data_IF_024057398731
#
_entry.id   IF_024057398731
#
_cell.length_a   1.000
_cell.length_b   1.000
_cell.length_c   1.000
_cell.angle_alpha   90.00
_cell.angle_beta   90.00
_cell.angle_gamma   90.00
#
_symmetry.space_group_name_H-M   'P 1'
#
loop_
_entity.id
_entity.type
_entity.pdbx_description
1 polymer ?
#
# COMPACT_ATOMS: atom_id res chain seq x y z
N UNK A 1 2.87 -6.40 13.54
CA UNK A 1 3.07 -6.79 12.58
C UNK A 1 4.82 -6.98 12.69
N UNK A 2 5.46 -6.11 13.18
CA UNK A 2 6.89 -5.57 13.14
C UNK A 2 8.25 -6.91 13.63
N UNK A 3 7.35 -7.76 14.68
CA UNK A 3 8.18 -8.69 15.39
C UNK A 3 8.11 -9.60 13.87
N UNK A 4 6.62 -10.01 13.22
CA UNK A 4 6.85 -11.13 12.67
C UNK A 4 7.56 -10.48 11.10
N UNK A 5 7.69 -9.70 10.44
CA UNK A 5 8.93 -9.04 10.00
C UNK A 5 10.52 -9.04 10.28
N UNK A 6 10.90 -8.42 11.55
CA UNK A 6 12.07 -9.05 11.76
C UNK A 6 12.25 -9.34 11.76
N UNK A 7 11.40 -10.49 12.50
CA UNK A 7 11.77 -12.20 12.21
C UNK A 7 12.37 -12.60 10.75
N UNK A 8 11.02 -13.00 9.81
CA UNK A 8 11.65 -13.09 8.20
C UNK A 8 12.28 -12.29 7.80
N UNK A 9 13.28 -11.02 8.36
CA UNK A 9 14.61 -10.67 8.02
C UNK A 9 15.31 -11.08 8.35
N UNK A 10 15.22 -11.55 9.42
CA UNK A 10 16.29 -12.04 10.28
C UNK A 10 17.25 -13.84 9.83
N UNK A 11 15.42 -14.29 9.38
CA UNK A 11 15.77 -15.60 8.61
C UNK A 11 15.52 -15.81 7.58
N UNK A 12 15.70 -14.77 6.76
CA UNK A 12 15.44 -14.69 4.79
C UNK A 12 14.68 -15.25 3.87
N UNK A 13 13.63 -15.24 4.94
CA UNK A 13 12.12 -15.64 4.34
C UNK A 13 11.26 -14.22 4.15
N UNK A 14 10.82 -14.26 2.32
CA UNK A 14 10.33 -12.65 1.69
C UNK A 14 8.69 -13.34 2.55
N UNK A 15 8.19 -11.86 2.21
CA UNK A 15 7.09 -11.98 3.26
C UNK A 15 6.33 -11.07 2.17
N UNK A 16 4.69 -11.09 2.53
CA UNK A 16 3.64 -10.00 2.12
C UNK A 16 2.93 -10.19 2.90
N UNK A 17 2.50 -8.88 3.92
CA UNK A 17 1.67 -8.58 4.59
C UNK A 17 0.53 -7.86 4.55
N UNK A 18 -0.85 -8.09 4.63
CA UNK A 18 -1.58 -7.19 4.73
C UNK A 18 -1.34 -5.50 5.59
N UNK A 19 -0.97 -4.49 5.00
CA UNK A 19 -1.07 -3.66 5.84
C UNK A 19 -2.17 -2.35 5.97
N UNK A 20 -2.81 -2.15 7.15
CA UNK A 20 -4.20 -1.52 7.52
C UNK A 20 -3.62 -0.21 7.01
N UNK A 21 -4.92 0.28 6.32
CA UNK A 21 -5.20 1.79 5.83
C UNK A 21 -5.17 2.81 7.35
N UNK A 22 -4.84 3.96 7.13
CA UNK A 22 -4.05 4.64 7.64
C UNK A 22 -4.79 6.76 7.13
N UNK A 23 -4.68 7.39 7.59
CA UNK A 23 -4.76 8.91 6.98
C UNK A 23 -3.27 9.16 5.74
N UNK A 24 -2.55 9.04 7.01
CA UNK A 24 -0.81 9.29 6.43
C UNK A 24 -0.96 8.39 5.00
N UNK A 25 -1.15 7.09 5.27
CA UNK A 25 -0.58 6.17 3.89
C UNK A 25 -1.94 6.74 3.00
N UNK A 26 -3.30 7.16 2.94
CA UNK A 26 -4.43 7.36 1.81
C UNK A 26 -3.79 9.02 1.58
N UNK A 27 -3.20 9.74 2.42
CA UNK A 27 -2.95 11.01 1.91
C UNK A 27 -1.48 10.72 1.00
N UNK A 28 -1.11 9.72 1.31
CA UNK A 28 0.67 9.26 0.55
C UNK A 28 0.31 8.87 -0.98
N UNK A 29 -0.92 8.56 -1.23
CA UNK A 29 -1.46 7.76 -2.55
C UNK A 29 -2.26 8.62 -3.23
N UNK A 30 -3.09 9.60 -2.55
CA UNK A 30 -3.75 10.71 -3.24
C UNK A 30 -3.99 10.68 -4.48
N UNK A 31 -2.90 11.54 -5.25
CA UNK A 31 -2.56 11.27 -6.32
C UNK A 31 -2.49 10.22 -7.27
N UNK A 32 -2.80 9.29 -6.77
CA UNK A 32 -3.49 7.68 -7.52
C UNK A 32 -4.34 7.36 -7.65
N UNK A 33 -5.23 7.81 -6.36
CA UNK A 33 -6.42 8.00 -5.78
C UNK A 33 -7.47 8.67 -6.65
N UNK A 34 -6.64 9.97 -7.27
CA UNK A 34 -7.46 10.77 -8.16
C UNK A 34 -7.20 10.40 -9.80
N UNK A 35 -6.15 9.77 -10.13
CA UNK A 35 -5.69 9.12 -11.37
C UNK A 35 -7.16 7.76 -11.71
N UNK A 36 -6.98 7.05 -10.15
CA UNK A 36 -7.58 6.02 -10.96
C UNK A 36 -9.03 6.40 -10.49
N UNK A 37 -9.62 7.13 -9.81
CA UNK A 37 -10.99 8.24 -10.07
C UNK A 37 -11.36 8.69 -11.13
N UNK A 38 -10.64 9.42 -11.99
CA UNK A 38 -10.86 10.06 -13.31
C UNK A 38 -10.93 8.74 -14.43
N UNK A 39 -9.90 7.68 -14.16
CA UNK A 39 -9.87 6.65 -15.20
C UNK A 39 -11.22 5.84 -14.90
N UNK A 40 -11.86 5.58 -13.69
CA UNK A 40 -12.96 4.89 -13.26
C UNK A 40 -14.22 6.16 -14.05
N UNK A 41 -14.19 6.91 -14.36
CA UNK A 41 -15.29 8.02 -14.24
C UNK A 41 -15.69 7.78 -15.72
N UNK A 42 -14.09 8.00 -16.42
CA UNK A 42 -14.10 7.81 -18.19
C UNK A 42 -14.53 6.16 -18.80
N UNK A 43 -14.50 5.40 -17.85
CA UNK A 43 -14.44 4.09 -18.46
C UNK A 43 -16.23 3.89 -17.87
N UNK A 44 -16.02 3.97 -16.72
CA UNK A 44 -17.29 3.54 -15.61
C UNK A 44 -17.28 2.04 -15.36
N UNK A 45 -16.20 1.99 -15.44
CA UNK A 45 -15.36 0.63 -14.46
C UNK A 45 -14.55 0.85 -13.34
N UNK A 46 -14.43 0.11 -12.24
CA UNK A 46 -13.53 0.11 -11.93
C UNK A 46 -11.94 0.09 -11.99
N UNK A 47 -11.23 0.88 -11.74
CA UNK A 47 -9.80 1.52 -12.08
C UNK A 47 -8.86 1.47 -10.68
N UNK A 48 -7.73 0.88 -11.16
CA UNK A 48 -6.73 0.97 -10.17
C UNK A 48 -5.02 1.17 -10.56
N UNK A 49 -4.63 1.92 -9.67
CA UNK A 49 -3.25 2.76 -9.62
C UNK A 49 -2.21 2.04 -8.52
N UNK A 50 -1.38 1.56 -9.01
CA UNK A 50 -0.22 0.76 -8.43
C UNK A 50 0.77 1.99 -8.05
N UNK A 51 1.00 2.17 -6.29
CA UNK A 51 2.82 2.78 -6.15
C UNK A 51 3.01 2.43 -5.13
N UNK A 52 4.62 2.28 -5.15
CA UNK A 52 5.43 1.56 -4.36
C UNK A 52 6.32 2.79 -3.61
N UNK A 53 6.45 2.45 -2.48
CA UNK A 53 7.24 3.62 -1.69
C UNK A 53 7.86 2.87 -0.30
N UNK A 54 9.31 3.61 0.37
CA UNK A 54 9.75 3.21 1.52
C UNK A 54 8.92 3.70 2.91
N UNK A 55 8.48 2.90 3.90
CA UNK A 55 7.67 3.44 4.78
C UNK A 55 7.96 3.03 6.16
N UNK A 56 7.64 4.05 6.77
CA UNK A 56 7.36 3.05 8.26
C UNK A 56 6.34 3.79 9.28
N UNK A 57 6.62 2.80 10.55
CA UNK A 57 5.31 3.92 11.22
C UNK A 57 6.26 4.39 12.49
N UNK A 58 5.29 5.58 12.97
CA UNK A 58 6.31 6.29 13.47
C UNK A 58 7.51 5.78 15.00
N UNK A 59 6.68 4.84 15.37
CA UNK A 59 7.12 4.05 16.76
C UNK A 59 7.46 3.16 16.55
N UNK A 60 6.05 1.47 15.82
CA UNK A 60 6.32 0.41 16.37
C UNK A 60 6.89 0.09 15.23
N UNK A 61 8.02 0.29 14.01
CA UNK A 61 8.26 -0.91 12.72
C UNK A 61 9.98 0.01 13.67
N UNK A 62 11.21 -1.11 13.28
CA UNK A 62 11.96 -0.90 13.62
C UNK A 62 13.03 -0.30 12.46
N UNK A 63 12.14 -0.09 11.03
CA UNK A 63 13.13 0.29 10.03
C UNK A 63 11.85 0.49 9.05
N UNK A 64 12.95 1.48 7.69
CA UNK A 64 11.49 1.64 6.99
C UNK A 64 11.76 0.11 5.73
N UNK A 65 10.26 -0.19 5.19
CA UNK A 65 9.96 -1.17 4.65
C UNK A 65 9.30 -0.60 3.06
N UNK A 66 9.18 -1.37 2.11
CA UNK A 66 8.57 -1.32 1.12
C UNK A 66 7.26 -1.82 1.34
N UNK A 67 6.45 -0.51 0.62
CA UNK A 67 4.89 -0.46 0.93
C UNK A 67 4.49 -0.76 -0.65
N UNK A 68 3.66 -1.42 -1.03
CA UNK A 68 2.87 -1.20 -2.05
C UNK A 68 1.49 -0.51 -1.83
N UNK A 69 1.03 0.09 -2.63
CA UNK A 69 -0.40 0.80 -2.70
C UNK A 69 -1.35 0.29 -3.83
N UNK A 70 -1.75 -0.18 -3.53
CA UNK A 70 -3.25 -0.08 -4.60
C UNK A 70 -4.28 1.02 -4.29
N UNK A 71 -4.05 2.35 -4.96
CA UNK A 71 -5.21 2.87 -5.22
C UNK A 71 -6.07 2.45 -6.40
N UNK A 72 -7.51 1.68 -6.07
CA UNK A 72 -8.62 1.66 -6.40
C UNK A 72 -9.85 2.41 -6.01
N UNK A 73 -10.27 2.79 -7.16
CA UNK A 73 -11.68 3.69 -7.82
C UNK A 73 -12.72 2.62 -7.81
N UNK A 74 -13.49 1.79 -7.14
CA UNK A 74 -14.86 0.89 -7.80
C UNK A 74 -16.49 2.36 -8.65
N UNK A 75 -17.09 1.67 -8.40
CA UNK A 75 -18.51 2.35 -8.91
C UNK A 75 -18.93 2.75 -7.26
N UNK A 76 -18.13 2.38 -6.09
CA UNK A 76 -18.84 2.76 -5.07
C UNK A 76 -17.64 3.80 -4.39
N UNK A 77 -16.92 4.64 -4.96
CA UNK A 77 -16.00 5.03 -4.62
C UNK A 77 -14.41 4.56 -4.23
N UNK A 78 -13.55 5.06 -3.20
CA UNK A 78 -12.12 4.93 -3.32
C UNK A 78 -12.39 3.52 -2.28
N UNK A 79 -11.22 2.68 -2.40
CA UNK A 79 -10.87 0.83 -2.13
C UNK A 79 -9.74 1.14 -1.88
N UNK A 80 -8.68 1.73 -1.29
CA UNK A 80 -7.45 1.54 -1.15
C UNK A 80 -6.88 0.64 -0.28
N UNK A 81 -5.66 -0.27 -0.99
CA UNK A 81 -5.21 -1.53 0.01
C UNK A 81 -3.82 -1.20 0.16
N UNK A 82 -3.31 -1.58 1.03
CA UNK A 82 -1.70 -1.52 1.72
C UNK A 82 -1.17 -3.02 1.83
N UNK A 83 -0.18 -2.86 1.17
CA UNK A 83 0.57 -4.14 1.25
C UNK A 83 2.46 -4.02 1.73
N UNK A 84 2.93 -4.79 2.45
CA UNK A 84 4.15 -4.46 3.21
C UNK A 84 4.76 -5.85 2.86
N UNK A 85 5.79 -5.92 2.08
CA UNK A 85 6.91 -6.48 1.19
C UNK A 85 8.42 -6.48 1.51
N UNK A 86 8.66 -7.70 1.41
CA UNK A 86 10.69 -7.86 1.16
C UNK A 86 10.74 -7.99 -0.17
N UNK A 87 9.74 -8.30 -0.89
CA UNK A 87 9.73 -8.61 -2.06
C UNK A 87 10.86 -7.32 -3.18
N UNK A 88 11.68 -7.88 -4.36
CA UNK A 88 12.16 -6.86 -4.95
C UNK A 88 11.08 -6.78 -6.06
N UNK A 89 11.24 -4.90 -6.97
CA UNK A 89 10.43 -4.51 -7.79
C UNK A 89 11.44 -5.78 -9.20
#
# INVERSE_FOLDING_TARGET
>A
REELMAWCEQNRVDYVFGLARNERLETKIAPALEEASQASRASGQAARVFRDFMWSTKDSWSRRRRVIAKAEWTTLGANPRFIVTSLKP
#
